data_IF_291018978237
#
_entry.id   IF_291018978237
#
_cell.length_a   1.000
_cell.length_b   1.000
_cell.length_c   1.000
_cell.angle_alpha   90.00
_cell.angle_beta   90.00
_cell.angle_gamma   90.00
#
_symmetry.space_group_name_H-M   'P 1'
#
loop_
_entity.id
_entity.type
_entity.pdbx_description
1 polymer ?
#
# COMPACT_ATOMS: atom_id res chain seq x y z
N UNK A 1 49.37 -13.37 -63.39
CA UNK A 1 50.58 -12.70 -62.71
C UNK A 1 50.35 -12.66 -60.84
N UNK A 2 50.91 -13.31 -60.43
CA UNK A 2 51.02 -13.93 -58.60
C UNK A 2 52.22 -12.98 -58.02
N UNK A 3 51.58 -11.81 -57.36
CA UNK A 3 52.86 -11.01 -56.70
C UNK A 3 53.39 -11.72 -55.55
N UNK A 4 54.44 -12.57 -55.29
CA UNK A 4 54.89 -13.17 -53.54
C UNK A 4 55.66 -11.69 -52.98
N UNK A 5 55.39 -11.64 -51.72
CA UNK A 5 56.20 -10.79 -51.18
C UNK A 5 56.08 -11.53 -49.39
N UNK A 6 56.87 -11.98 -49.06
CA UNK A 6 57.74 -12.08 -47.90
C UNK A 6 56.74 -12.84 -46.54
N UNK A 7 57.03 -13.68 -45.79
CA UNK A 7 56.88 -13.84 -44.46
C UNK A 7 57.20 -13.02 -43.24
N UNK A 8 56.88 -12.23 -43.10
CA UNK A 8 56.99 -11.41 -42.01
C UNK A 8 56.43 -11.99 -40.15
N UNK A 9 58.05 -12.89 -40.07
CA UNK A 9 57.98 -13.52 -38.78
C UNK A 9 57.70 -12.08 -37.61
N UNK A 10 56.79 -11.81 -36.56
CA UNK A 10 56.59 -11.42 -35.58
C UNK A 10 55.30 -11.33 -35.13
N UNK A 11 55.01 -12.36 -34.05
CA UNK A 11 53.71 -11.55 -33.03
C UNK A 11 54.32 -12.35 -31.82
N UNK A 12 54.84 -10.94 -30.61
CA UNK A 12 53.96 -11.51 -30.03
C UNK A 12 54.48 -12.60 -28.64
N UNK A 13 55.79 -13.13 -28.06
CA UNK A 13 55.92 -13.56 -26.81
C UNK A 13 54.86 -13.17 -25.42
N UNK A 14 53.31 -13.83 -25.67
CA UNK A 14 52.85 -13.21 -24.45
C UNK A 14 53.36 -13.64 -23.09
N UNK A 15 53.73 -12.92 -22.91
CA UNK A 15 54.31 -12.88 -21.13
C UNK A 15 53.23 -14.00 -20.20
N UNK A 16 53.41 -15.19 -20.27
CA UNK A 16 52.77 -15.99 -19.32
C UNK A 16 53.28 -15.53 -17.68
N UNK A 17 52.89 -14.40 -17.43
CA UNK A 17 52.91 -13.99 -15.61
C UNK A 17 53.12 -15.35 -14.67
N UNK A 18 54.01 -15.97 -14.21
CA UNK A 18 54.03 -17.18 -12.97
C UNK A 18 52.59 -16.70 -12.59
N UNK A 19 52.54 -17.97 -12.30
CA UNK A 19 50.71 -18.09 -11.40
C UNK A 19 51.68 -18.05 -9.82
N UNK A 20 51.48 -16.78 -9.17
CA UNK A 20 52.22 -16.58 -8.10
C UNK A 20 51.36 -17.50 -7.14
N UNK A 21 52.53 -17.88 -5.67
CA UNK A 21 52.15 -18.53 -5.16
C UNK A 21 51.08 -18.12 -4.07
N UNK A 22 50.19 -19.14 -3.22
CA UNK A 22 49.52 -18.43 -2.58
C UNK A 22 50.19 -17.77 -0.64
N UNK A 23 51.47 -18.57 -1.15
CA UNK A 23 51.89 -17.47 0.53
C UNK A 23 52.68 -16.14 -0.27
N UNK A 24 53.06 -16.18 -1.21
CA UNK A 24 53.17 -14.45 -1.92
C UNK A 24 52.51 -13.73 -1.62
N UNK A 25 50.99 -14.25 -1.85
CA UNK A 25 49.86 -13.46 -1.73
C UNK A 25 49.11 -12.79 -0.19
N UNK A 26 49.54 -13.51 0.45
CA UNK A 26 49.14 -13.07 1.86
C UNK A 26 49.27 -12.57 2.58
N UNK A 27 51.13 -12.21 2.04
CA UNK A 27 51.88 -11.24 2.86
C UNK A 27 51.73 -9.93 2.34
N UNK A 28 50.68 -9.96 1.40
CA UNK A 28 50.75 -8.57 0.93
C UNK A 28 48.84 -7.98 0.87
N UNK A 29 48.04 -9.21 0.84
CA UNK A 29 46.77 -9.11 1.13
C UNK A 29 45.99 -9.29 2.01
N UNK A 30 46.72 -10.13 3.22
CA UNK A 30 45.66 -10.73 4.09
C UNK A 30 44.61 -11.32 3.42
N UNK A 31 44.95 -12.32 2.99
CA UNK A 31 44.19 -13.57 1.69
C UNK A 31 44.25 -14.74 2.91
N UNK A 32 43.03 -15.45 3.33
CA UNK A 32 42.95 -16.72 4.25
C UNK A 32 42.78 -18.30 3.75
N UNK A 33 42.46 -17.88 2.30
CA UNK A 33 42.21 -19.24 1.63
C UNK A 33 42.07 -18.78 0.16
N UNK A 34 42.15 -20.10 -0.50
CA UNK A 34 42.14 -20.49 -1.85
C UNK A 34 41.12 -19.73 -2.48
N UNK A 35 39.87 -20.48 -2.04
CA UNK A 35 38.37 -19.33 -2.08
C UNK A 35 38.19 -17.97 -2.11
N UNK A 36 38.81 -17.05 -1.31
CA UNK A 36 39.23 -16.17 -1.62
C UNK A 36 39.71 -15.85 -3.27
N UNK A 37 40.46 -16.12 -3.01
CA UNK A 37 41.47 -15.45 -4.70
C UNK A 37 40.60 -16.28 -5.80
N UNK A 38 40.21 -17.15 -5.44
CA UNK A 38 38.92 -17.71 -6.87
C UNK A 38 37.63 -16.74 -7.24
N UNK A 39 37.10 -16.20 -5.82
CA UNK A 39 36.04 -15.18 -5.83
C UNK A 39 36.58 -13.65 -6.31
N UNK A 40 37.70 -13.11 -5.74
CA UNK A 40 38.49 -12.18 -6.62
C UNK A 40 38.49 -12.21 -7.86
N UNK A 41 38.99 -13.11 -8.38
CA UNK A 41 39.24 -13.72 -10.15
C UNK A 41 38.08 -13.42 -10.55
N UNK A 42 36.96 -14.04 -10.36
CA UNK A 42 35.58 -13.95 -10.43
C UNK A 42 35.25 -12.61 -10.58
N UNK A 43 35.17 -11.90 -9.60
CA UNK A 43 34.95 -10.53 -9.25
C UNK A 43 35.35 -9.67 -10.29
N UNK A 44 36.82 -9.59 -10.64
CA UNK A 44 37.34 -8.94 -11.49
C UNK A 44 37.01 -9.27 -13.20
N UNK A 45 36.35 -10.70 -13.15
CA UNK A 45 36.19 -10.80 -14.89
C UNK A 45 35.01 -10.25 -14.96
N UNK A 46 34.11 -10.10 -13.91
CA UNK A 46 32.87 -10.29 -13.63
C UNK A 46 32.69 -8.47 -13.72
N UNK A 47 33.95 -7.81 -13.39
CA UNK A 47 34.03 -6.01 -13.88
C UNK A 47 33.21 -5.41 -13.15
N UNK A 48 33.05 -4.29 -13.33
CA UNK A 48 32.20 -3.39 -12.32
C UNK A 48 32.99 -2.51 -10.83
N UNK A 49 32.42 -1.17 -10.93
CA UNK A 49 32.62 -0.66 -9.68
C UNK A 49 32.17 -0.86 -8.13
N UNK A 50 32.15 -0.86 -6.98
CA UNK A 50 31.59 -1.10 -5.94
C UNK A 50 30.33 -0.36 -6.22
N UNK A 51 29.95 0.61 -6.87
CA UNK A 51 28.46 1.10 -6.88
C UNK A 51 27.59 0.01 -7.33
N UNK A 52 28.54 -0.66 -9.01
CA UNK A 52 27.61 -1.11 -10.00
C UNK A 52 26.98 -2.41 -8.83
N UNK A 53 27.99 -3.16 -8.19
CA UNK A 53 27.70 -4.41 -7.42
C UNK A 53 26.32 -3.92 -6.15
N UNK A 54 26.71 -2.78 -5.59
CA UNK A 54 25.45 -2.24 -4.69
C UNK A 54 24.07 -1.87 -5.13
N UNK A 55 24.36 -1.75 -6.23
CA UNK A 55 22.78 -1.49 -7.30
C UNK A 55 22.13 -2.60 -7.52
N UNK A 56 23.19 -3.91 -7.82
CA UNK A 56 22.64 -4.94 -8.45
C UNK A 56 21.78 -5.69 -6.81
N UNK A 57 22.86 -5.88 -5.99
CA UNK A 57 21.94 -6.26 -4.68
C UNK A 57 20.97 -5.23 -3.99
N UNK A 58 20.68 -3.82 -4.31
CA UNK A 58 19.36 -3.45 -4.32
C UNK A 58 18.29 -3.34 -5.16
N UNK A 59 18.73 -4.05 -6.55
CA UNK A 59 17.88 -4.34 -7.20
C UNK A 59 17.05 -5.47 -6.81
N UNK A 60 17.89 -6.79 -6.30
CA UNK A 60 17.39 -7.94 -6.52
C UNK A 60 16.96 -7.99 -5.03
N UNK A 61 17.45 -7.52 -4.02
CA UNK A 61 16.12 -7.17 -2.54
C UNK A 61 15.23 -6.51 -2.85
N UNK A 62 14.90 -5.77 -4.15
CA UNK A 62 13.64 -4.75 -4.47
C UNK A 62 12.68 -5.99 -4.61
N UNK A 63 13.64 -7.06 -6.04
CA UNK A 63 12.24 -7.52 -6.43
C UNK A 63 11.98 -8.66 -5.30
N UNK A 64 12.55 -9.53 -4.42
CA UNK A 64 12.66 -9.94 -3.12
C UNK A 64 11.53 -9.92 -2.38
N UNK A 65 11.64 -8.18 -2.38
CA UNK A 65 10.39 -7.40 -0.96
C UNK A 65 9.25 -7.41 -2.02
N UNK A 66 9.29 -6.97 -3.35
CA UNK A 66 8.12 -6.89 -4.21
C UNK A 66 7.06 -8.62 -4.38
N UNK A 67 8.10 -9.52 -4.33
CA UNK A 67 7.44 -11.05 -4.25
C UNK A 67 6.86 -11.21 -2.87
N UNK A 68 7.64 -10.51 -1.81
CA UNK A 68 7.12 -10.43 -0.19
C UNK A 68 5.58 -9.95 -0.03
N UNK A 69 5.65 -8.91 -0.77
CA UNK A 69 4.84 -7.88 -0.88
C UNK A 69 3.05 -8.70 -1.78
N UNK A 70 3.38 -9.06 -2.66
CA UNK A 70 1.99 -9.64 -3.56
C UNK A 70 2.24 -11.45 -2.75
N UNK A 71 2.49 -11.99 -2.33
CA UNK A 71 2.32 -13.03 -1.43
C UNK A 71 1.64 -13.10 -0.52
N UNK A 72 2.18 -11.72 0.23
CA UNK A 72 1.51 -11.85 1.32
C UNK A 72 0.48 -10.51 1.17
N UNK A 73 0.12 -10.11 0.27
CA UNK A 73 -1.12 -8.96 0.11
C UNK A 73 -1.31 -7.75 0.99
N UNK A 74 0.36 -7.47 0.55
CA UNK A 74 0.60 -6.17 1.13
C UNK A 74 0.89 -4.77 0.38
N UNK A 75 -0.14 -3.92 0.21
CA UNK A 75 -0.23 -2.60 -0.47
C UNK A 75 -0.35 -1.26 0.18
N UNK A 76 -0.35 -0.43 -0.59
CA UNK A 76 -0.23 1.21 0.07
C UNK A 76 -1.94 1.20 0.35
N UNK A 77 -2.00 2.02 1.74
CA UNK A 77 -3.57 1.82 2.47
C UNK A 77 -3.95 3.06 2.72
N UNK A 78 -4.60 3.84 3.12
CA UNK A 78 -4.96 5.16 3.76
C UNK A 78 -4.86 4.40 5.20
N UNK A 79 -4.56 5.19 6.17
CA UNK A 79 -4.87 5.46 7.61
C UNK A 79 -6.15 5.81 7.74
N UNK A 80 -6.54 4.16 8.44
CA UNK A 80 -8.37 4.87 9.09
C UNK A 80 -8.77 5.28 10.04
N UNK A 81 -7.70 4.76 11.46
CA UNK A 81 -7.73 4.97 12.77
C UNK A 81 -6.57 5.05 13.06
N UNK A 82 -6.01 6.27 14.20
CA UNK A 82 -5.25 5.99 14.95
C UNK A 82 -5.48 5.08 16.08
N UNK A 83 -4.58 4.07 17.03
CA UNK A 83 -5.15 3.35 18.01
C UNK A 83 -4.08 3.47 19.30
N UNK A 84 -4.57 3.37 20.68
CA UNK A 84 -3.48 3.37 21.25
C UNK A 84 -3.48 2.28 22.16
N UNK A 85 -2.08 1.92 22.67
CA UNK A 85 -2.08 0.52 23.45
C UNK A 85 -3.02 -0.49 24.26
N UNK A 86 -3.70 0.89 25.27
CA UNK A 86 -4.71 0.26 25.82
C UNK A 86 -5.98 0.24 25.00
N UNK A 87 -6.51 0.73 23.88
CA UNK A 87 -7.35 0.33 23.13
C UNK A 87 -7.31 -0.64 22.65
N UNK A 88 -5.94 -1.33 22.06
CA UNK A 88 -5.45 -2.67 21.60
C UNK A 88 -6.08 -3.81 22.87
N UNK A 89 -5.55 -3.34 23.97
CA UNK A 89 -5.63 -4.02 25.11
C UNK A 89 -7.38 -4.32 25.78
N UNK A 90 -7.97 -3.43 25.42
CA UNK A 90 -9.87 -3.82 25.97
C UNK A 90 -10.62 -3.82 24.74
N UNK A 91 -9.92 -3.97 23.32
CA UNK A 91 -10.73 -4.85 22.19
C UNK A 91 -11.16 -5.74 22.59
N UNK A 92 -10.77 -7.10 23.43
CA UNK A 92 -11.62 -8.20 23.35
C UNK A 92 -12.79 -7.93 24.22
N UNK A 93 -12.69 -7.17 25.65
CA UNK A 93 -13.79 -6.86 26.46
C UNK A 93 -14.63 -6.02 25.68
N UNK A 94 -14.40 -5.10 25.14
CA UNK A 94 -14.83 -4.25 24.27
C UNK A 94 -15.87 -5.13 23.27
N UNK A 95 -15.41 -5.70 23.04
CA UNK A 95 -16.02 -6.77 21.40
C UNK A 95 -17.06 -7.60 22.36
N UNK A 96 -16.90 -8.13 23.70
CA UNK A 96 -17.61 -9.17 24.67
C UNK A 96 -18.77 -7.87 25.24
N UNK A 97 -18.51 -6.70 25.18
CA UNK A 97 -19.19 -5.67 25.95
C UNK A 97 -20.27 -5.51 24.90
N UNK A 98 -19.92 -5.47 23.47
CA UNK A 98 -21.11 -5.27 22.39
C UNK A 98 -21.80 -6.60 21.88
N UNK A 99 -21.11 -7.54 21.69
CA UNK A 99 -22.24 -8.58 21.65
C UNK A 99 -22.60 -9.35 23.08
N UNK A 100 -23.07 -9.04 24.25
CA UNK A 100 -23.83 -8.81 25.37
C UNK A 100 -25.24 -8.07 25.40
N UNK A 101 -24.63 -6.84 24.56
CA UNK A 101 -25.93 -5.88 24.27
C UNK A 101 -26.70 -6.55 23.23
N UNK A 102 -25.71 -6.88 22.37
CA UNK A 102 -26.54 -6.99 20.81
C UNK A 102 -27.09 -8.38 21.24
N UNK A 103 -26.70 -9.45 22.56
CA UNK A 103 -28.11 -10.35 22.60
C UNK A 103 -28.76 -10.11 23.74
N UNK A 104 -28.80 -9.24 24.42
CA UNK A 104 -30.15 -8.62 25.51
C UNK A 104 -31.04 -7.78 24.19
N UNK A 105 -30.79 -6.73 23.60
CA UNK A 105 -31.28 -6.45 22.78
C UNK A 105 -32.42 -7.63 21.88
N UNK A 106 -31.56 -8.16 21.48
CA UNK A 106 -32.16 -9.16 20.58
C UNK A 106 -33.53 -10.18 20.97
N UNK A 107 -32.89 -10.35 22.28
CA UNK A 107 -33.68 -10.89 23.72
C UNK A 107 -34.74 -10.23 23.60
N UNK A 108 -35.14 -9.11 24.05
CA UNK A 108 -36.00 -8.21 24.09
C UNK A 108 -36.84 -8.23 22.97
N UNK A 109 -36.20 -7.98 21.80
CA UNK A 109 -37.10 -7.63 20.59
C UNK A 109 -37.88 -8.93 20.42
N UNK A 110 -37.48 -10.14 20.48
CA UNK A 110 -38.21 -11.80 20.11
C UNK A 110 -39.42 -11.52 21.12
N UNK A 111 -39.25 -10.44 22.34
CA UNK A 111 -40.49 -10.69 23.63
C UNK A 111 -41.72 -9.82 22.64
N UNK A 112 -41.68 -8.92 21.43
CA UNK A 112 -42.67 -8.19 21.03
C UNK A 112 -42.71 -8.99 19.63
N UNK A 113 -44.24 -8.69 19.29
CA UNK A 113 -44.19 -8.90 17.82
C UNK A 113 -43.78 -7.84 16.95
N UNK A 114 -43.22 -8.67 15.72
CA UNK A 114 -42.89 -7.53 14.72
C UNK A 114 -44.07 -6.45 14.22
N UNK A 115 -44.90 -6.45 14.57
CA UNK A 115 -45.94 -4.94 14.36
C UNK A 115 -45.65 -4.32 15.15
N UNK A 116 -45.15 -4.14 16.12
CA UNK A 116 -45.20 -3.22 17.39
C UNK A 116 -43.65 -2.57 17.48
N UNK A 117 -42.76 -3.67 16.68
CA UNK A 117 -41.21 -2.78 16.15
C UNK A 117 -40.94 -1.79 15.18
N UNK A 118 -40.51 -1.02 15.35
CA UNK A 118 -40.02 0.46 14.78
C UNK A 118 -38.19 0.88 14.55
N UNK A 119 -38.32 0.57 13.74
CA UNK A 119 -36.57 1.32 13.62
C UNK A 119 -36.98 2.69 13.08
N UNK A 120 -36.16 3.70 13.50
CA UNK A 120 -36.29 4.79 13.59
C UNK A 120 -35.12 5.34 13.39
N UNK A 121 -34.61 5.74 12.12
CA UNK A 121 -33.21 6.94 12.02
C UNK A 121 -33.09 8.28 11.26
N UNK A 122 -32.60 9.14 11.48
CA UNK A 122 -32.15 10.37 10.86
C UNK A 122 -31.69 10.54 10.07
N UNK A 123 -31.75 10.93 9.03
CA UNK A 123 -31.11 11.17 7.41
C UNK A 123 -30.96 12.78 7.05
N UNK A 124 -29.71 13.25 7.08
CA UNK A 124 -29.76 14.62 6.74
C UNK A 124 -29.84 14.80 5.00
N UNK A 125 -30.66 15.51 4.71
CA UNK A 125 -30.84 15.86 3.44
C UNK A 125 -30.54 17.02 2.74
N UNK A 126 -29.59 17.25 1.86
CA UNK A 126 -29.31 18.77 1.34
C UNK A 126 -30.62 19.34 0.51
N UNK A 127 -30.93 20.73 0.79
CA UNK A 127 -31.73 20.96 -0.07
C UNK A 127 -31.92 20.88 -1.18
N UNK A 128 -30.49 20.82 -2.43
CA UNK A 128 -29.82 21.38 -3.62
C UNK A 128 -29.13 19.96 -3.92
N UNK A 129 -29.07 19.05 -5.14
CA UNK A 129 -28.06 18.58 -5.10
C UNK A 129 -26.95 19.03 -5.72
N UNK A 130 -26.01 18.88 -4.68
CA UNK A 130 -24.45 19.71 -5.64
C UNK A 130 -23.21 18.45 -6.55
N UNK A 131 -23.10 18.84 -7.39
CA UNK A 131 -21.58 17.92 -7.96
C UNK A 131 -20.40 18.42 -7.17
N UNK A 132 -20.06 17.44 -6.85
CA UNK A 132 -19.21 17.46 -5.61
C UNK A 132 -17.43 17.85 -6.19
N UNK A 133 -17.68 18.15 -7.98
CA UNK A 133 -16.57 19.17 -8.31
C UNK A 133 -16.86 19.23 -10.15
N UNK A 134 -16.24 20.45 -9.95
CA UNK A 134 -17.02 21.09 -11.76
C UNK A 134 -14.96 20.87 -12.63
N UNK A 135 -15.31 21.02 -13.83
CA UNK A 135 -14.16 20.98 -14.55
C UNK A 135 -13.35 22.84 -14.41
N UNK A 136 -12.22 22.87 -14.23
CA UNK A 136 -11.41 23.99 -14.04
C UNK A 136 -9.90 23.66 -14.44
N UNK A 137 -9.06 24.89 -15.02
CA UNK A 137 -7.96 24.63 -15.29
C UNK A 137 -7.31 24.29 -14.22
N UNK A 138 -6.22 23.06 -14.47
CA UNK A 138 -4.72 22.17 -13.36
C UNK A 138 -4.29 23.52 -12.94
N UNK A 139 -3.88 23.88 -11.60
CA UNK A 139 -3.51 25.05 -10.69
C UNK A 139 -4.68 26.22 -10.49
N UNK A 140 -6.22 26.36 -10.39
CA UNK A 140 -6.97 27.02 -10.19
C UNK A 140 -7.20 27.31 -8.41
N UNK A 141 -7.02 28.12 -8.16
CA UNK A 141 -7.26 28.01 -6.63
C UNK A 141 -8.67 28.33 -6.13
N UNK A 142 -9.24 29.28 -6.73
CA UNK A 142 -10.73 29.85 -6.59
C UNK A 142 -11.74 29.28 -8.15
N UNK A 143 -12.62 28.33 -7.33
CA UNK A 143 -13.21 27.60 -8.78
C UNK A 143 -15.05 28.25 -8.35
N UNK A 144 -15.62 29.57 -9.01
CA UNK A 144 -16.61 29.95 -9.10
C UNK A 144 -17.68 29.35 -9.74
N UNK A 145 -19.07 28.55 -9.11
CA UNK A 145 -20.16 27.90 -9.55
C UNK A 145 -21.47 28.45 -9.58
N UNK A 146 -22.21 28.64 -10.74
CA UNK A 146 -23.59 29.20 -10.57
C UNK A 146 -24.15 28.19 -9.90
N UNK A 147 -25.13 28.89 -9.14
CA UNK A 147 -25.68 27.98 -7.94
C UNK A 147 -27.61 29.14 -7.91
N UNK A 148 -28.77 28.52 -8.09
CA UNK A 148 -30.14 28.95 -7.70
C UNK A 148 -30.61 29.55 -6.40
N UNK A 149 -29.30 29.17 -5.55
CA UNK A 149 -29.97 30.04 -4.00
C UNK A 149 -27.89 29.40 -3.21
N UNK A 150 -27.71 30.31 -3.02
CA UNK A 150 -26.37 30.22 -2.09
C UNK A 150 -27.07 29.59 -0.76
N UNK A 151 -28.03 29.73 0.16
CA UNK A 151 -28.88 29.26 1.17
C UNK A 151 -29.41 27.80 1.04
N UNK A 152 -30.08 27.31 -0.01
CA UNK A 152 -29.96 25.71 -0.44
C UNK A 152 -28.46 25.27 -0.50
N UNK A 153 -27.46 25.49 -0.68
CA UNK A 153 -26.31 25.04 -0.46
C UNK A 153 -25.72 24.79 0.53
N UNK A 154 -25.98 25.60 1.78
CA UNK A 154 -25.17 25.72 2.81
C UNK A 154 -25.98 24.89 3.44
N UNK A 155 -27.31 24.64 3.48
CA UNK A 155 -28.29 24.32 4.50
C UNK A 155 -28.73 22.90 4.36
N UNK A 156 -28.79 22.40 5.38
CA UNK A 156 -29.64 20.94 5.10
C UNK A 156 -30.90 20.68 5.90
N UNK A 157 -31.69 19.64 5.60
CA UNK A 157 -32.55 19.68 6.83
C UNK A 157 -32.72 17.70 7.24
N UNK A 158 -32.81 17.56 8.24
CA UNK A 158 -33.09 15.95 8.98
C UNK A 158 -34.26 15.93 9.11
N UNK A 159 -34.23 14.32 8.41
CA UNK A 159 -35.41 14.18 8.27
C UNK A 159 -35.66 12.10 9.25
N UNK A 160 -36.64 12.41 10.33
CA UNK A 160 -36.23 11.13 10.79
C UNK A 160 -37.19 10.26 10.17
N UNK A 161 -37.13 8.88 9.52
CA UNK A 161 -38.09 8.01 8.79
C UNK A 161 -38.39 6.65 9.82
N UNK A 162 -39.21 6.39 10.16
CA UNK A 162 -39.76 4.74 10.72
C UNK A 162 -40.28 4.20 10.28
N UNK A 163 -39.56 2.98 10.28
CA UNK A 163 -39.97 1.90 9.55
C UNK A 163 -40.54 0.62 10.56
N UNK A 164 -41.41 -0.04 9.71
CA UNK A 164 -41.74 -1.48 10.65
C UNK A 164 -41.07 -3.11 10.13
N UNK A 165 -40.12 -3.81 10.52
CA UNK A 165 -40.03 -5.05 10.04
C UNK A 165 -40.84 -5.89 9.66
N UNK A 166 -42.28 -5.82 10.28
CA UNK A 166 -43.29 -6.88 9.99
C UNK A 166 -43.60 -6.40 8.65
N UNK A 167 -44.77 -5.76 8.62
CA UNK A 167 -45.21 -5.39 7.37
C UNK A 167 -44.14 -4.17 6.49
N UNK A 168 -43.11 -4.40 6.50
CA UNK A 168 -42.39 -3.40 5.55
C UNK A 168 -42.51 -2.00 5.82
N UNK A 169 -43.41 -1.54 6.55
CA UNK A 169 -44.57 -0.19 6.28
C UNK A 169 -43.37 0.95 6.46
N UNK A 170 -43.82 2.43 6.49
CA UNK A 170 -43.28 3.36 6.73
C UNK A 170 -44.41 4.12 7.38
N UNK A 171 -44.25 4.74 8.74
CA UNK A 171 -44.66 5.38 9.10
C UNK A 171 -45.52 6.68 8.20
N UNK A 172 -46.68 6.56 7.89
CA UNK A 172 -47.53 7.71 6.94
C UNK A 172 -46.98 9.03 7.39
N UNK A 173 -46.61 9.45 7.92
CA UNK A 173 -46.01 10.76 8.30
C UNK A 173 -44.24 11.13 8.80
N UNK A 174 -43.60 11.95 8.05
CA UNK A 174 -42.31 12.29 8.24
C UNK A 174 -42.12 12.83 9.42
N UNK A 175 -40.72 13.03 10.33
CA UNK A 175 -40.65 14.29 11.33
C UNK A 175 -39.57 15.05 10.55
N UNK A 176 -39.69 16.20 10.55
CA UNK A 176 -38.75 17.41 10.46
C UNK A 176 -38.25 16.67 11.69
N UNK A 177 -36.71 16.91 11.92
CA UNK A 177 -36.42 17.60 13.09
C UNK A 177 -35.13 18.26 12.97
N UNK A 178 -34.90 19.06 13.80
CA UNK A 178 -33.67 20.07 14.30
C UNK A 178 -31.98 19.09 14.39
#
# INVERSE_FOLDING_TARGET
>A
MTDPSVPFDQAADVDYKKRCSLSSVQTKFKVTSIRQLTEWKRQLAEGGSRIDKLKAIRLETGKQFLIAKQHYGISKRNITKFVTEKYLKEEPERKKSADECVALVRSRIQAYRMDYLWNADQSAFEYEIRPGRTLDFVGTTHVLVLTPSENSMIHSYTVMMCVSPGTRKFLPVLFLTL
#
